data_IF_342046304429
#
_entry.id   IF_342046304429
#
_cell.length_a   1.000
_cell.length_b   1.000
_cell.length_c   1.000
_cell.angle_alpha   90.00
_cell.angle_beta   90.00
_cell.angle_gamma   90.00
#
_symmetry.space_group_name_H-M   'P 1'
#
loop_
_entity.id
_entity.type
_entity.pdbx_description
1 polymer ?
#
# COMPACT_ATOMS: atom_id res chain seq x y z
N UNK A 1 -8.06 -9.83 -1.21
CA UNK A 1 -8.95 -10.27 -1.42
C UNK A 1 -10.38 -10.82 -0.42
N UNK A 2 -9.59 -12.32 -0.08
CA UNK A 2 -9.81 -12.77 1.01
C UNK A 2 -10.18 -12.38 2.30
N UNK A 3 -9.18 -11.33 2.76
CA UNK A 3 -9.40 -10.92 4.23
C UNK A 3 -10.32 -9.81 4.30
N UNK A 4 -10.87 -9.01 3.04
CA UNK A 4 -11.59 -7.75 3.33
C UNK A 4 -13.20 -8.73 2.81
N UNK A 5 -13.33 -9.83 2.04
CA UNK A 5 -14.12 -10.73 2.30
C UNK A 5 -15.07 -11.37 3.19
N UNK A 6 -13.65 -11.77 4.16
CA UNK A 6 -13.31 -12.27 5.95
C UNK A 6 -14.43 -11.30 6.42
N UNK A 7 -13.91 -9.85 6.93
CA UNK A 7 -13.92 -8.80 7.29
C UNK A 7 -15.94 -8.51 7.21
N UNK A 8 -16.10 -8.51 5.55
CA UNK A 8 -17.76 -8.56 5.37
C UNK A 8 -18.89 -9.52 6.18
N UNK A 9 -18.07 -10.92 5.59
CA UNK A 9 -18.83 -11.74 6.41
C UNK A 9 -19.35 -11.84 8.16
N UNK A 10 -17.72 -11.23 8.72
CA UNK A 10 -18.01 -11.33 10.30
C UNK A 10 -18.97 -10.38 10.67
N UNK A 11 -18.73 -8.93 10.02
CA UNK A 11 -19.78 -7.82 10.05
C UNK A 11 -21.33 -8.53 9.90
N UNK A 12 -21.36 -9.00 8.74
CA UNK A 12 -23.03 -9.73 8.66
C UNK A 12 -23.50 -10.86 9.53
N UNK A 13 -22.56 -11.44 10.10
CA UNK A 13 -23.14 -12.39 11.22
C UNK A 13 -23.31 -11.90 12.30
N UNK A 14 -22.50 -10.87 12.73
CA UNK A 14 -22.60 -9.92 13.93
C UNK A 14 -24.03 -9.66 13.80
N UNK A 15 -24.08 -8.63 12.50
CA UNK A 15 -25.69 -7.90 12.57
C UNK A 15 -27.07 -9.12 12.32
N UNK A 16 -26.75 -9.77 11.74
CA UNK A 16 -27.81 -11.09 11.91
C UNK A 16 -27.97 -11.06 13.31
N UNK A 17 -27.37 -11.76 14.21
CA UNK A 17 -27.00 -12.19 15.47
C UNK A 17 -27.68 -10.81 16.45
N UNK A 18 -27.22 -9.84 15.90
CA UNK A 18 -28.23 -8.44 16.92
C UNK A 18 -30.04 -8.05 16.24
N UNK A 19 -30.00 -8.92 15.53
CA UNK A 19 -31.19 -8.06 15.01
C UNK A 19 -32.12 -9.78 15.36
N UNK A 20 -31.42 -10.74 15.88
CA UNK A 20 -32.02 -12.08 16.45
C UNK A 20 -32.55 -12.00 17.49
N UNK A 21 -31.54 -11.42 18.10
CA UNK A 21 -31.88 -11.06 19.85
C UNK A 21 -32.81 -9.94 19.90
N UNK A 22 -32.34 -8.79 18.76
CA UNK A 22 -33.41 -7.67 19.23
C UNK A 22 -35.29 -8.22 18.78
N UNK A 23 -35.24 -8.47 18.05
CA UNK A 23 -36.71 -9.56 17.41
C UNK A 23 -37.15 -10.61 18.91
N UNK A 24 -36.45 -10.77 19.53
CA UNK A 24 -36.45 -12.07 20.17
C UNK A 24 -37.11 -11.21 21.59
N UNK A 25 -36.04 -10.45 21.87
CA UNK A 25 -36.69 -9.31 23.29
C UNK A 25 -37.69 -8.65 22.83
N UNK A 26 -38.12 -8.52 21.91
CA UNK A 26 -39.35 -7.51 21.64
C UNK A 26 -40.37 -8.81 21.86
N UNK A 27 -40.47 -9.64 21.65
CA UNK A 27 -41.26 -10.66 21.83
C UNK A 27 -41.26 -11.13 23.11
N UNK A 28 -40.43 -11.54 23.77
CA UNK A 28 -40.71 -11.35 25.24
C UNK A 28 -41.07 -10.67 25.99
N UNK A 29 -41.15 -9.04 26.02
CA UNK A 29 -42.00 -8.21 26.74
C UNK A 29 -43.35 -8.15 26.12
N UNK A 30 -43.68 -9.19 25.88
CA UNK A 30 -45.14 -9.11 25.49
C UNK A 30 -45.80 -10.09 27.17
N UNK A 31 -46.27 -9.10 27.51
CA UNK A 31 -47.26 -9.61 29.08
C UNK A 31 -48.09 -10.96 28.61
N UNK A 32 -48.81 -10.98 28.13
CA UNK A 32 -49.45 -12.52 27.52
C UNK A 32 -49.16 -13.74 27.54
N UNK A 33 -47.51 -13.73 28.07
CA UNK A 33 -46.86 -14.85 27.88
C UNK A 33 -46.55 -15.73 29.35
N UNK A 34 -46.68 -17.12 29.56
CA UNK A 34 -46.33 -17.95 30.32
C UNK A 34 -45.13 -18.02 30.82
N UNK A 35 -44.74 -18.41 32.53
CA UNK A 35 -43.55 -18.84 33.10
C UNK A 35 -42.85 -19.56 32.27
N UNK A 36 -43.54 -20.55 31.59
CA UNK A 36 -42.58 -21.27 30.60
C UNK A 36 -41.64 -20.77 29.98
N UNK A 37 -42.11 -19.72 28.72
CA UNK A 37 -42.03 -18.78 27.62
C UNK A 37 -40.79 -17.95 28.27
N UNK A 38 -40.55 -17.51 29.75
CA UNK A 38 -40.02 -16.88 30.25
C UNK A 38 -38.67 -17.50 30.83
N UNK A 39 -39.00 -18.60 31.08
CA UNK A 39 -37.53 -19.91 30.98
C UNK A 39 -37.01 -20.20 29.70
N UNK A 40 -37.49 -20.43 28.95
CA UNK A 40 -37.81 -20.93 27.82
C UNK A 40 -36.60 -19.80 26.72
N UNK A 41 -37.16 -18.04 27.09
CA UNK A 41 -36.13 -16.99 26.79
C UNK A 41 -35.16 -16.84 27.88
N UNK A 42 -35.20 -17.29 28.78
CA UNK A 42 -34.14 -17.51 29.52
C UNK A 42 -32.60 -17.95 28.57
N UNK A 43 -32.97 -19.14 28.93
CA UNK A 43 -32.35 -20.16 28.22
C UNK A 43 -31.70 -19.87 26.93
N UNK A 44 -32.61 -19.72 26.13
CA UNK A 44 -32.04 -18.74 24.95
C UNK A 44 -31.56 -18.14 24.81
N UNK A 45 -31.88 -16.82 25.91
CA UNK A 45 -30.62 -15.53 25.76
C UNK A 45 -29.37 -15.93 25.90
N UNK A 46 -29.56 -16.63 26.80
CA UNK A 46 -27.86 -17.10 27.00
C UNK A 46 -27.07 -17.54 26.02
N UNK A 47 -27.56 -18.78 25.30
CA UNK A 47 -26.90 -18.81 23.81
C UNK A 47 -26.88 -17.80 23.21
N UNK A 48 -27.85 -16.93 22.92
CA UNK A 48 -27.57 -15.80 21.99
C UNK A 48 -26.39 -14.78 22.03
N UNK A 49 -26.04 -14.43 23.82
CA UNK A 49 -25.56 -13.68 24.35
C UNK A 49 -23.65 -14.85 24.21
N UNK A 50 -23.40 -16.01 24.44
CA UNK A 50 -22.42 -16.72 23.72
C UNK A 50 -21.92 -16.78 22.15
N UNK A 51 -22.89 -16.85 21.48
CA UNK A 51 -23.09 -16.49 20.31
C UNK A 51 -23.38 -15.15 19.60
N UNK A 52 -23.07 -14.18 20.08
CA UNK A 52 -22.65 -12.95 19.85
C UNK A 52 -21.41 -12.87 20.11
N UNK A 53 -21.06 -12.84 21.39
CA UNK A 53 -19.48 -12.79 21.82
C UNK A 53 -18.64 -13.41 20.89
N UNK A 54 -19.16 -14.33 20.22
CA UNK A 54 -18.11 -15.39 19.14
C UNK A 54 -18.30 -14.12 18.05
N UNK A 55 -19.27 -14.04 17.44
CA UNK A 55 -19.48 -13.08 16.03
C UNK A 55 -18.65 -12.60 16.28
N UNK A 56 -18.71 -11.14 17.62
CA UNK A 56 -17.90 -10.25 17.99
C UNK A 56 -16.48 -10.33 17.82
N UNK A 57 -15.90 -11.42 18.26
CA UNK A 57 -14.44 -12.10 18.34
C UNK A 57 -13.73 -12.48 16.95
N UNK A 58 -14.64 -13.12 16.58
CA UNK A 58 -14.27 -13.54 14.79
C UNK A 58 -14.21 -11.65 13.88
N UNK A 59 -15.40 -10.88 14.20
CA UNK A 59 -15.44 -9.69 13.77
C UNK A 59 -13.98 -8.69 13.80
N UNK A 60 -13.55 -8.83 15.61
CA UNK A 60 -12.63 -8.15 15.65
C UNK A 60 -11.01 -8.70 15.14
N UNK A 61 -10.81 -10.07 15.12
CA UNK A 61 -9.70 -10.46 14.51
C UNK A 61 -10.10 -10.56 12.97
N UNK A 62 -10.90 -10.44 12.31
CA UNK A 62 -11.13 -10.37 10.70
C UNK A 62 -10.87 -9.14 10.52
N UNK A 63 -11.52 -8.02 11.21
CA UNK A 63 -10.68 -6.34 10.98
C UNK A 63 -9.54 -6.15 11.23
N UNK A 64 -9.02 -6.59 12.25
CA UNK A 64 -7.49 -6.49 12.69
C UNK A 64 -6.37 -7.01 11.37
N UNK A 65 -6.91 -8.36 10.61
CA UNK A 65 -5.81 -8.85 9.86
C UNK A 65 -6.44 -7.76 9.00
N UNK A 66 -7.49 -7.40 8.32
CA UNK A 66 -7.57 -6.59 7.47
C UNK A 66 -6.87 -5.11 7.08
N UNK A 67 -6.97 -4.52 8.21
CA UNK A 67 -6.05 -3.33 8.90
C UNK A 67 -4.63 -3.48 8.30
N UNK A 68 -4.16 -4.72 8.95
CA UNK A 68 -2.57 -5.12 8.79
C UNK A 68 -2.21 -5.65 7.45
N UNK A 69 -3.18 -6.04 6.48
CA UNK A 69 -3.47 -6.32 5.04
C UNK A 69 -2.88 -5.02 3.99
N UNK A 70 -4.06 -4.29 4.99
CA UNK A 70 -4.04 -2.88 4.11
C UNK A 70 -2.69 -1.91 5.04
N UNK A 71 -2.41 -2.00 5.85
CA UNK A 71 -0.81 -1.46 5.95
C UNK A 71 0.19 -1.89 5.54
N UNK A 72 0.60 -3.55 5.11
CA UNK A 72 1.11 -3.89 3.80
C UNK A 72 1.19 -3.25 2.58
N UNK A 73 0.04 -3.57 2.27
CA UNK A 73 -0.47 -2.89 0.84
C UNK A 73 0.51 -1.13 0.86
N UNK A 74 -0.09 -0.79 1.65
CA UNK A 74 0.15 0.71 1.63
C UNK A 74 1.81 0.82 1.83
N UNK A 75 2.71 -0.34 2.33
CA UNK A 75 4.48 -0.05 2.40
C UNK A 75 4.74 -0.36 1.22
N UNK A 76 4.04 -1.73 0.87
CA UNK A 76 4.45 -1.72 -0.54
C UNK A 76 4.49 -1.05 -1.44
N UNK A 77 3.38 0.24 -1.66
CA UNK A 77 3.09 0.96 -2.24
C UNK A 77 4.38 1.66 -2.38
N UNK A 78 4.47 2.50 -1.79
CA UNK A 78 5.65 3.91 -0.88
C UNK A 78 7.05 2.64 -1.24
N UNK A 79 7.26 1.90 -0.92
CA UNK A 79 8.26 1.13 -1.49
C UNK A 79 8.43 1.24 -3.15
N UNK A 80 7.21 0.88 -3.55
CA UNK A 80 7.61 0.45 -4.85
C UNK A 80 8.03 2.36 -5.77
N UNK A 81 6.96 3.49 -5.24
CA UNK A 81 6.74 5.12 -5.75
C UNK A 81 8.92 5.37 -5.57
N UNK A 82 9.46 5.05 -3.89
CA UNK A 82 10.45 5.13 -3.98
C UNK A 82 11.47 4.59 -5.06
N UNK A 83 11.50 3.05 -5.47
CA UNK A 83 12.05 2.45 -6.30
C UNK A 83 12.25 3.21 -7.86
N UNK A 84 11.00 3.01 -8.00
CA UNK A 84 10.77 4.52 -9.24
C UNK A 84 11.33 5.24 -9.32
N UNK A 85 11.09 5.96 -8.57
CA UNK A 85 11.95 7.65 -8.28
C UNK A 85 13.72 7.69 -8.20
N UNK A 86 13.70 6.38 -7.59
CA UNK A 86 15.46 5.75 -7.37
C UNK A 86 16.28 5.93 -9.03
N UNK A 87 15.16 4.73 -9.65
CA UNK A 87 15.39 4.52 -11.41
C UNK A 87 15.53 5.27 -11.90
N UNK A 88 14.56 6.37 -12.13
CA UNK A 88 14.20 7.79 -12.87
C UNK A 88 15.39 8.38 -12.63
N UNK A 89 16.01 8.64 -11.26
CA UNK A 89 17.59 9.55 -10.81
C UNK A 89 18.02 8.82 -11.48
N UNK A 90 18.89 7.83 -11.12
CA UNK A 90 19.87 6.58 -12.02
C UNK A 90 19.88 7.24 -13.53
N UNK A 91 18.62 6.72 -14.15
CA UNK A 91 18.82 7.28 -15.85
C UNK A 91 19.17 8.70 -15.79
N UNK A 92 18.71 9.57 -15.56
CA UNK A 92 18.91 11.03 -15.19
C UNK A 92 20.03 11.23 -15.68
N UNK A 93 21.21 10.79 -14.21
CA UNK A 93 22.43 10.37 -13.84
C UNK A 93 23.31 10.25 -14.96
N UNK A 94 22.90 8.84 -15.57
CA UNK A 94 23.58 7.90 -16.41
C UNK A 94 23.41 9.23 -17.62
N UNK A 95 22.20 9.87 -18.21
CA UNK A 95 22.54 10.76 -19.50
C UNK A 95 23.24 11.75 -19.15
N UNK A 96 23.17 12.78 -17.78
CA UNK A 96 24.07 13.64 -17.47
C UNK A 96 25.46 13.45 -18.02
N UNK A 97 25.84 11.98 -17.34
CA UNK A 97 27.44 12.21 -17.38
C UNK A 97 27.99 11.87 -18.25
N UNK A 98 26.94 10.61 -19.71
CA UNK A 98 26.81 10.94 -20.93
C UNK A 98 27.49 12.25 -21.92
N UNK A 99 26.66 12.86 -21.50
CA UNK A 99 26.42 14.36 -21.97
C UNK A 99 28.12 14.96 -21.72
N UNK A 100 28.49 14.74 -20.17
CA UNK A 100 29.56 15.22 -19.30
C UNK A 100 30.79 14.92 -20.71
N UNK A 101 30.80 13.48 -20.73
CA UNK A 101 31.68 12.70 -21.49
C UNK A 101 32.15 13.34 -23.17
N UNK A 102 30.75 13.14 -23.59
CA UNK A 102 30.74 13.92 -24.88
C UNK A 102 31.11 15.28 -25.12
N UNK A 103 30.73 15.81 -23.86
CA UNK A 103 31.41 17.09 -23.88
C UNK A 103 32.93 17.78 -23.65
N UNK A 104 33.75 16.57 -23.24
CA UNK A 104 34.97 16.59 -22.43
C UNK A 104 35.75 16.06 -23.79
N UNK A 105 35.08 14.63 -24.52
CA UNK A 105 35.62 14.35 -25.57
C UNK A 105 35.63 15.65 -27.16
N UNK A 106 34.48 16.51 -27.15
CA UNK A 106 34.64 17.41 -28.10
C UNK A 106 35.92 18.19 -27.78
N UNK A 107 35.80 19.05 -26.66
CA UNK A 107 36.33 19.96 -25.99
C UNK A 107 38.24 19.55 -26.27
N UNK A 108 38.07 18.23 -25.65
CA UNK A 108 39.88 17.78 -26.33
C UNK A 108 40.16 17.60 -27.40
N UNK A 109 39.23 17.23 -28.51
CA UNK A 109 39.46 17.52 -29.95
C UNK A 109 39.84 18.62 -30.53
N UNK A 110 38.99 19.51 -30.42
CA UNK A 110 38.76 21.39 -30.29
C UNK A 110 40.24 21.54 -29.79
N UNK A 111 40.44 21.46 -29.02
CA UNK A 111 42.04 21.92 -27.96
C UNK A 111 43.17 21.17 -28.71
N UNK A 112 43.46 19.66 -29.15
CA UNK A 112 44.35 19.63 -30.26
C UNK A 112 44.21 20.02 -31.52
N UNK A 113 43.23 20.30 -32.30
CA UNK A 113 43.06 21.08 -33.50
C UNK A 113 43.82 22.25 -33.67
N UNK A 114 43.54 23.23 -32.42
CA UNK A 114 44.24 24.62 -31.98
C UNK A 114 45.66 24.01 -31.89
N UNK A 115 45.93 23.37 -31.42
CA UNK A 115 47.35 23.01 -30.62
C UNK A 115 48.16 23.02 -32.49
N UNK A 116 47.50 21.93 -32.57
CA UNK A 116 48.23 21.65 -34.26
C UNK A 116 48.37 22.83 -35.12
N UNK A 117 47.16 23.67 -35.64
CA UNK A 117 47.27 24.70 -36.26
C UNK A 117 48.42 25.48 -35.46
N UNK A 118 48.15 25.85 -34.37
CA UNK A 118 49.56 27.09 -33.88
C UNK A 118 51.02 26.65 -34.31
N UNK A 119 51.11 24.82 -34.13
CA UNK A 119 52.35 24.45 -34.87
C UNK A 119 52.70 24.41 -35.79
N UNK A 120 51.82 24.12 -36.74
CA UNK A 120 51.85 24.64 -38.52
C UNK A 120 52.32 25.80 -38.88
N UNK A 121 51.62 27.47 -37.86
CA UNK A 121 51.88 28.51 -38.44
C UNK A 121 53.18 28.92 -37.81
N UNK A 122 53.80 28.35 -36.51
CA UNK A 122 54.86 28.04 -36.09
C UNK A 122 55.82 27.91 -37.11
N UNK A 123 55.77 26.56 -37.60
CA UNK A 123 56.70 26.22 -38.81
C UNK A 123 57.12 26.99 -39.88
N UNK A 124 55.72 27.46 -40.09
CA UNK A 124 55.79 28.49 -41.79
C UNK A 124 56.50 29.81 -41.13
N UNK A 125 56.48 30.33 -40.13
CA UNK A 125 57.03 31.52 -39.74
C UNK A 125 58.75 31.33 -39.48
N UNK A 126 58.75 30.02 -39.44
CA UNK A 126 60.37 29.50 -39.05
C UNK A 126 60.61 29.22 -40.58
N UNK A 127 60.35 28.96 -41.71
CA UNK A 127 60.90 28.30 -42.91
C UNK A 127 60.87 29.52 -43.72
N UNK A 128 60.56 30.63 -43.76
CA UNK A 128 59.84 32.72 -44.32
C UNK A 128 61.43 33.07 -43.22
N UNK A 129 62.19 33.07 -42.48
CA UNK A 129 63.26 34.13 -41.82
C UNK A 129 64.52 33.34 -42.08
#
# INVERSE_FOLDING_TARGET
MQSLQAEKQAAARLADVEVKIAHEMQAATNLARDDFAVEAFGRWLKRAREETRHASDAHQRASAEALRARAQVSAARAALEVAEALELSLHVEQRVQGQRDAQRDTDETAQNVVIRANACNAKIDWDVS
#
